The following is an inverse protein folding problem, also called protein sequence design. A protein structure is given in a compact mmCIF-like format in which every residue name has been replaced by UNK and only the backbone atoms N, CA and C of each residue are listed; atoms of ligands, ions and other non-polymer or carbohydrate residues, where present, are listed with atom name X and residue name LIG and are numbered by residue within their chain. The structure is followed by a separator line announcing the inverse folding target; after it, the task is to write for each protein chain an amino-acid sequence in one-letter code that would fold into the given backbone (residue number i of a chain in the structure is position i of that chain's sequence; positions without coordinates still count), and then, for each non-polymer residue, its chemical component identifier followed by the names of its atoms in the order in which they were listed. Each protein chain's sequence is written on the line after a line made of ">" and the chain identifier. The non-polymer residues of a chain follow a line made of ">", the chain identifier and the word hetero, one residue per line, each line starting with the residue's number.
data_IF_136260724200
#
_entry.id   IF_136260724200
#
_cell.length_a   1.000
_cell.length_b   1.000
_cell.length_c   1.000
_cell.angle_alpha   90.00
_cell.angle_beta   90.00
_cell.angle_gamma   90.00
#
_symmetry.space_group_name_H-M   'P 1'
#
loop_
_entity.id
_entity.type
_entity.pdbx_description
1 polymer ?
#
# COMPACT_ATOMS: atom_id res chain seq x y z
N UNK A 1 8.42 5.93 19.00
CA UNK A 1 8.10 4.28 19.28
C UNK A 1 8.69 3.09 18.60
N UNK A 2 8.63 2.15 19.51
CA UNK A 2 8.74 1.15 18.57
C UNK A 2 7.81 0.59 17.28
N UNK A 3 8.51 -0.03 16.47
CA UNK A 3 7.29 -1.00 15.29
C UNK A 3 6.28 -1.47 16.20
N UNK A 4 5.10 -0.58 15.59
CA UNK A 4 3.75 -2.11 15.74
C UNK A 4 3.44 -3.25 14.87
N UNK A 5 2.47 -3.44 15.36
CA UNK A 5 1.79 -4.96 14.05
C UNK A 5 0.88 -3.62 13.49
N UNK A 6 0.29 -4.05 11.63
CA UNK A 6 -0.34 -3.14 11.36
C UNK A 6 -2.05 -3.79 11.81
N UNK A 7 -2.28 -4.69 12.82
CA UNK A 7 -3.43 -5.06 13.22
C UNK A 7 -3.91 -3.70 13.98
N UNK A 8 -2.61 -3.55 14.64
CA UNK A 8 -2.90 -2.50 15.97
C UNK A 8 -3.63 -0.77 15.55
N UNK A 9 -2.87 -0.74 14.35
CA UNK A 9 -3.50 0.41 13.26
C UNK A 9 -4.31 0.51 12.38
N UNK A 10 -5.20 -1.03 12.15
CA UNK A 10 -6.30 -0.98 11.23
C UNK A 10 -7.26 -1.61 12.13
N UNK A 11 -7.35 -1.62 13.21
CA UNK A 11 -8.49 -2.07 14.38
C UNK A 11 -8.68 -0.98 15.08
N UNK A 12 -8.10 0.21 15.44
CA UNK A 12 -8.35 1.57 15.35
C UNK A 12 -8.76 2.64 14.13
N UNK A 13 -8.27 2.12 12.95
CA UNK A 13 -9.23 2.32 11.79
C UNK A 13 -10.43 1.93 11.40
N UNK A 14 -10.49 0.45 11.74
CA UNK A 14 -11.66 0.25 11.65
C UNK A 14 -12.86 1.17 12.67
N UNK A 15 -12.90 0.43 13.54
CA UNK A 15 -13.48 1.26 15.07
C UNK A 15 -13.96 2.98 14.35
N UNK A 16 -12.64 3.11 14.36
CA UNK A 16 -13.49 4.83 13.92
C UNK A 16 -13.44 5.16 12.55
N UNK A 17 -13.88 4.08 11.75
CA UNK A 17 -14.04 4.30 9.90
C UNK A 17 -13.10 5.36 9.42
N UNK A 18 -11.72 5.35 9.65
CA UNK A 18 -11.03 5.89 8.85
C UNK A 18 -10.35 4.90 7.50
N UNK A 19 -9.40 5.18 7.31
CA UNK A 19 -8.45 4.70 6.57
C UNK A 19 -7.07 4.61 6.62
N UNK A 20 -6.15 3.94 6.84
CA UNK A 20 -4.26 4.61 6.61
C UNK A 20 -3.89 4.37 5.80
N UNK A 21 -2.78 4.93 5.21
CA UNK A 21 -1.92 4.94 4.02
C UNK A 21 -1.08 3.97 4.53
N UNK A 22 -0.52 2.62 3.35
CA UNK A 22 0.78 2.45 2.93
C UNK A 22 1.00 2.14 1.90
N UNK A 23 1.98 2.75 2.45
CA UNK A 23 3.05 3.49 2.05
C UNK A 23 4.55 3.07 1.16
N UNK A 24 4.39 2.56 -0.15
CA UNK A 24 5.61 2.12 -0.79
C UNK A 24 7.12 2.37 -0.76
N UNK A 25 8.23 2.05 -0.04
CA UNK A 25 9.57 2.40 0.05
C UNK A 25 10.28 1.43 -0.60
N UNK A 26 11.50 2.38 -1.43
CA UNK A 26 12.32 1.59 -2.11
C UNK A 26 13.72 2.10 -1.77
N UNK A 27 13.97 3.05 -0.83
CA UNK A 27 14.82 4.22 -0.83
C UNK A 27 14.89 4.91 0.68
N UNK A 28 16.02 5.70 1.38
CA UNK A 28 16.12 6.29 1.96
C UNK A 28 14.93 7.95 1.82
N UNK A 29 15.17 8.36 0.83
CA UNK A 29 14.51 9.52 0.18
C UNK A 29 12.57 9.27 0.33
N UNK A 30 12.24 8.00 0.25
CA UNK A 30 10.78 7.84 -0.01
C UNK A 30 10.60 7.68 1.59
N UNK A 31 11.37 6.87 2.67
CA UNK A 31 11.11 6.89 3.89
C UNK A 31 10.91 7.88 4.38
N UNK A 32 12.11 8.81 4.33
CA UNK A 32 11.95 10.45 4.91
C UNK A 32 10.68 11.20 4.48
N UNK A 33 10.57 11.31 3.54
CA UNK A 33 8.82 11.73 2.95
C UNK A 33 7.91 11.66 3.64
N UNK A 34 8.05 9.76 3.93
CA UNK A 34 6.47 9.67 4.01
C UNK A 34 6.66 9.96 5.78
N UNK A 35 7.71 9.63 6.42
CA UNK A 35 7.47 10.00 8.00
C UNK A 35 7.65 11.32 8.60
N UNK A 36 8.19 13.05 7.60
CA UNK A 36 7.62 13.85 7.41
C UNK A 36 6.36 14.29 7.63
N UNK A 37 5.75 13.45 6.07
CA UNK A 37 4.38 13.57 6.34
C UNK A 37 3.55 13.19 7.41
N UNK A 38 3.51 12.22 7.86
CA UNK A 38 3.02 11.60 8.93
C UNK A 38 3.05 12.31 10.31
N UNK A 39 4.57 12.65 10.60
CA UNK A 39 4.74 13.87 11.90
C UNK A 39 4.07 15.01 11.65
N UNK A 40 4.29 15.92 10.50
CA UNK A 40 3.42 16.88 10.33
C UNK A 40 1.72 16.33 10.38
N UNK A 41 1.26 15.40 10.38
CA UNK A 41 -0.55 15.21 9.88
C UNK A 41 -0.36 14.65 11.36
N UNK A 42 0.56 14.12 12.34
CA UNK A 42 0.10 13.08 12.98
C UNK A 42 -0.83 11.97 12.85
N UNK A 43 -0.16 11.17 11.80
CA UNK A 43 -1.26 10.39 11.02
C UNK A 43 -0.34 9.29 11.40
N UNK A 44 -0.97 7.77 11.85
CA UNK A 44 -0.37 6.46 11.92
C UNK A 44 0.11 6.27 10.22
N UNK A 45 0.96 5.06 9.93
CA UNK A 45 1.47 5.05 8.93
C UNK A 45 1.70 3.30 8.81
N UNK A 46 1.37 2.89 7.69
CA UNK A 46 2.07 1.62 6.98
C UNK A 46 3.21 1.46 6.46
N UNK A 47 4.52 1.71 6.22
CA UNK A 47 5.73 1.83 5.42
C UNK A 47 5.51 0.04 4.79
N UNK A 48 5.42 0.29 4.09
CA UNK A 48 5.14 -1.18 2.59
C UNK A 48 6.59 -1.22 1.87
N UNK A 49 7.19 -2.72 1.93
CA UNK A 49 7.88 -3.29 0.68
C UNK A 49 7.70 -4.19 0.12
N UNK A 50 7.51 -3.96 -1.18
CA UNK A 50 7.59 -5.23 -2.46
C UNK A 50 8.68 -6.52 -2.12
N UNK A 51 8.62 -7.29 -2.92
CA UNK A 51 9.36 -8.52 -3.14
C UNK A 51 10.35 -7.64 -3.99
N UNK A 52 10.13 -6.88 -5.05
CA UNK A 52 10.72 -5.92 -5.60
C UNK A 52 12.02 -4.80 -5.16
N UNK A 53 11.36 -4.14 -3.66
CA UNK A 53 12.00 -3.89 -2.89
C UNK A 53 13.19 -4.15 -2.10
N UNK A 54 12.35 -5.15 -1.95
CA UNK A 54 13.44 -6.23 -0.72
C UNK A 54 14.48 -6.65 -1.54
N UNK A 55 14.61 -7.27 -3.13
CA UNK A 55 15.67 -7.14 -3.88
C UNK A 55 16.55 -6.61 -4.53
N UNK A 56 15.61 -4.94 -4.37
CA UNK A 56 16.61 -3.98 -4.39
C UNK A 56 17.34 -3.69 -3.57
N UNK A 57 17.24 -3.19 -2.11
CA UNK A 57 17.03 -2.45 -1.16
C UNK A 57 17.69 -3.51 -0.28
N UNK A 58 17.25 -4.66 0.25
CA UNK A 58 17.80 -5.85 1.40
C UNK A 58 16.25 -5.72 2.37
N UNK A 59 16.26 -6.23 2.30
CA UNK A 59 15.16 -6.79 3.71
C UNK A 59 15.44 -6.59 4.96
N UNK A 60 17.14 -6.22 5.66
CA UNK A 60 17.32 -5.94 6.58
C UNK A 60 17.71 -4.40 6.87
N UNK A 61 17.73 -3.92 5.63
CA UNK A 61 18.40 -2.15 5.03
C UNK A 61 16.83 -1.88 5.11
N UNK A 62 15.94 -2.16 4.51
CA UNK A 62 14.83 -1.42 5.11
C UNK A 62 14.72 -1.64 6.27
N UNK A 63 14.55 -2.37 7.24
CA UNK A 63 13.79 -2.99 8.47
C UNK A 63 14.87 -1.40 9.55
N UNK A 64 16.27 -1.93 9.01
CA UNK A 64 16.90 -0.90 9.99
C UNK A 64 16.73 0.54 9.29
N UNK A 65 16.66 1.15 8.30
CA UNK A 65 16.32 2.34 8.36
C UNK A 65 14.68 2.57 8.62
N UNK A 66 14.27 1.78 8.83
CA UNK A 66 12.31 2.18 9.45
C UNK A 66 12.85 2.11 10.88
N UNK A 67 12.92 1.34 11.14
CA UNK A 67 13.00 0.97 12.91
C UNK A 67 13.98 2.11 13.36
N UNK A 68 15.07 2.95 12.91
CA UNK A 68 15.65 4.09 13.25
C UNK A 68 15.14 5.71 13.67
N UNK A 69 13.87 5.36 12.14
CA UNK A 69 13.04 6.52 12.24
C UNK A 69 12.17 6.31 13.56
N UNK A 70 11.53 5.20 13.44
CA UNK A 70 10.00 4.55 14.03
C UNK A 70 10.58 5.26 15.46
N UNK A 71 11.46 4.50 15.70
CA UNK A 71 12.60 4.82 17.53
C UNK A 71 12.25 5.94 17.59
N UNK A 72 12.41 7.08 17.16
CA UNK A 72 12.52 8.39 17.33
C UNK A 72 11.05 8.74 17.32
N UNK A 73 10.33 8.82 16.60
CA UNK A 73 9.27 9.26 16.63
C UNK A 73 7.99 8.97 17.11
N UNK A 74 6.65 9.81 17.33
CA UNK A 74 5.79 9.23 18.29
C UNK A 74 4.47 8.66 17.61
N UNK A 75 4.22 8.48 16.42
CA UNK A 75 3.37 7.90 15.41
C UNK A 75 3.54 6.41 15.91
N UNK A 76 2.37 6.23 15.44
CA UNK A 76 2.25 4.49 15.59
C UNK A 76 2.82 3.85 13.76
N UNK A 77 3.80 3.19 13.94
CA UNK A 77 4.58 2.85 12.27
C UNK A 77 4.25 1.23 12.39
N UNK A 78 4.05 0.32 11.38
CA UNK A 78 4.45 -1.10 10.98
C UNK A 78 5.13 -1.44 9.80
N UNK A 79 5.95 -1.65 9.61
CA UNK A 79 6.42 -2.25 8.36
C UNK A 79 6.05 -3.84 7.67
N UNK A 80 5.79 -3.61 6.53
CA UNK A 80 4.16 -4.85 6.19
C UNK A 80 5.31 -4.71 4.85
N UNK A 81 5.48 -6.54 4.58
CA UNK A 81 5.47 -6.80 3.34
C UNK A 81 4.47 -6.26 2.33
N UNK A 82 4.75 -6.34 1.30
CA UNK A 82 3.25 -6.22 0.01
C UNK A 82 3.50 -7.31 -0.72
N UNK A 83 2.47 -7.56 -1.00
CA UNK A 83 2.68 -8.96 -2.29
C UNK A 83 3.60 -10.05 -1.95
N UNK A 84 3.70 -10.55 -0.76
CA UNK A 84 4.41 -11.75 -0.93
C UNK A 84 3.62 -12.74 -1.69
N UNK A 85 4.83 -13.74 -2.52
CA UNK A 85 4.26 -14.31 -3.44
C UNK A 85 4.41 -15.55 -3.09
N UNK A 86 5.08 -16.13 -1.87
CA UNK A 86 5.37 -17.57 -1.06
C UNK A 86 5.90 -17.41 -0.12
N UNK A 87 6.13 -18.74 0.52
CA UNK A 87 6.36 -18.27 1.70
C UNK A 87 7.89 -18.36 2.28
N UNK A 88 8.49 -18.26 1.44
CA UNK A 88 10.12 -17.73 1.53
C UNK A 88 10.26 -16.45 1.80
N UNK A 89 9.05 -15.86 0.69
CA UNK A 89 9.33 -14.09 0.68
C UNK A 89 8.92 -13.82 2.26
N UNK A 90 7.80 -14.12 3.02
CA UNK A 90 7.63 -13.89 3.70
C UNK A 90 7.94 -14.59 5.10
N UNK A 91 9.34 -15.38 5.26
CA UNK A 91 10.11 -15.93 5.80
C UNK A 91 11.28 -14.65 6.22
N UNK A 92 11.64 -14.08 4.82
CA UNK A 92 12.67 -13.33 4.28
C UNK A 92 12.09 -12.20 5.34
N UNK A 93 11.17 -11.69 5.01
CA UNK A 93 10.32 -10.24 6.11
C UNK A 93 10.21 -10.72 7.24
N UNK A 94 9.64 -11.98 7.94
CA UNK A 94 9.57 -12.19 9.49
C UNK A 94 11.34 -12.36 10.12
N UNK A 95 12.17 -12.65 9.37
CA UNK A 95 13.65 -12.95 9.82
C UNK A 95 14.19 -11.69 9.86
N UNK A 96 13.73 -10.52 8.93
CA UNK A 96 14.04 -9.15 8.78
C UNK A 96 13.60 -8.34 9.91
N UNK A 97 12.54 -8.62 10.49
CA UNK A 97 12.07 -7.64 11.91
C UNK A 97 10.55 -6.70 11.34
N UNK A 98 10.35 -7.52 10.38
CA UNK A 98 8.74 -7.04 9.70
C UNK A 98 7.81 -6.96 10.57
N UNK A 99 6.70 -6.46 10.85
CA UNK A 99 5.42 -6.38 11.91
C UNK A 99 4.53 -7.11 11.12
N UNK A 100 4.54 -7.28 9.98
CA UNK A 100 2.82 -7.11 9.19
C UNK A 100 3.74 -7.92 8.02
N UNK A 101 2.70 -8.97 7.46
CA UNK A 101 3.08 -9.63 6.08
C UNK A 101 1.81 -9.68 5.42
N UNK A 102 1.90 -9.91 3.78
CA UNK A 102 0.67 -10.28 3.07
C UNK A 102 1.54 -11.13 2.14
N UNK A 103 0.55 -12.11 2.19
CA UNK A 103 0.61 -13.43 1.36
C UNK A 103 -0.41 -13.22 0.38
N UNK A 104 -0.02 -13.11 -0.82
CA UNK A 104 -0.98 -13.12 -1.94
C UNK A 104 -0.90 -14.58 -2.54
N UNK A 105 -1.83 -15.09 -2.62
CA UNK A 105 -2.27 -16.92 -3.60
C UNK A 105 -3.30 -16.50 -3.94
N UNK A 106 -3.69 -14.85 -4.16
CA UNK A 106 -5.06 -15.35 -4.97
C UNK A 106 -5.34 -15.66 -6.21
N UNK A 107 -3.89 -15.94 -7.11
CA UNK A 107 -4.19 -17.05 -8.42
C UNK A 107 -4.43 -18.19 -8.67
N UNK A 108 -4.66 -18.71 -7.21
CA UNK A 108 -4.60 -20.35 -6.58
C UNK A 108 -6.67 -20.52 -6.70
N UNK A 109 -6.77 -21.40 -7.07
CA UNK A 109 -8.34 -21.84 -6.23
C UNK A 109 -8.03 -21.78 -4.59
N UNK A 110 -9.63 -21.08 -4.43
CA UNK A 110 -10.13 -20.82 -2.91
C UNK A 110 -9.43 -21.93 -1.86
N UNK A 111 -9.52 -23.23 -2.15
CA UNK A 111 -8.73 -24.24 -1.42
C UNK A 111 -7.56 -24.16 -1.05
N UNK A 112 -6.45 -24.00 -2.01
CA UNK A 112 -5.05 -23.61 -2.34
C UNK A 112 -4.45 -22.46 -1.56
N UNK A 113 -5.61 -21.45 -2.04
CA UNK A 113 -5.20 -20.15 -0.88
C UNK A 113 -5.18 -19.83 0.10
N UNK A 114 -6.73 -20.40 0.76
CA UNK A 114 -6.67 -20.86 2.24
C UNK A 114 -5.61 -21.60 2.42
N UNK A 115 -4.98 -22.34 2.44
CA UNK A 115 -4.39 -24.00 2.67
C UNK A 115 -2.87 -22.94 3.11
N UNK A 116 -2.21 -22.12 2.09
CA UNK A 116 -1.35 -21.47 2.31
C UNK A 116 -1.56 -20.09 3.57
N UNK A 117 -2.52 -19.80 2.98
CA UNK A 117 -2.35 -18.55 3.92
C UNK A 117 -2.65 -18.98 5.40
N UNK A 118 -3.08 -19.83 5.69
CA UNK A 118 -3.19 -20.23 6.81
C UNK A 118 -2.02 -20.31 7.73
N UNK A 119 -1.12 -21.79 6.87
CA UNK A 119 0.12 -21.73 6.77
C UNK A 119 1.11 -20.49 7.12
N UNK A 120 1.04 -19.43 6.27
CA UNK A 120 1.12 -18.08 7.08
C UNK A 120 0.66 -17.77 8.19
N UNK A 121 -0.41 -17.86 8.36
CA UNK A 121 -1.14 -17.19 9.54
C UNK A 121 -0.65 -17.88 10.85
N UNK A 122 -0.28 -19.42 10.69
CA UNK A 122 0.56 -20.20 12.10
C UNK A 122 1.74 -20.20 12.22
N UNK A 123 2.26 -19.28 11.29
CA UNK A 123 3.85 -18.93 11.84
C UNK A 123 4.20 -17.45 12.30
N UNK A 124 3.32 -16.63 11.69
CA UNK A 124 3.13 -15.32 12.10
C UNK A 124 2.33 -14.87 13.67
N UNK A 125 1.16 -15.18 13.83
CA UNK A 125 0.34 -14.99 14.59
C UNK A 125 1.26 -15.71 16.29
N UNK A 126 1.48 -16.49 16.44
CA UNK A 126 2.48 -16.34 17.39
C UNK A 126 3.76 -15.31 17.91
N UNK A 127 4.04 -14.86 16.90
CA UNK A 127 5.17 -14.11 16.51
C UNK A 127 4.80 -12.63 17.05
N UNK A 128 3.44 -12.72 16.85
CA UNK A 128 2.51 -10.95 16.81
C UNK A 128 2.59 -10.14 15.82
N UNK A 129 2.82 -11.24 14.42
CA UNK A 129 3.19 -10.59 13.37
C UNK A 129 1.78 -10.12 12.67
N UNK A 130 1.15 -9.64 12.26
CA UNK A 130 -0.30 -9.61 11.28
C UNK A 130 -0.16 -10.28 10.20
N UNK A 131 -1.06 -10.77 9.91
CA UNK A 131 -1.33 -11.14 8.26
C UNK A 131 -2.72 -10.40 7.37
N UNK A 132 -2.28 -10.21 6.20
CA UNK A 132 -3.20 -9.80 5.21
C UNK A 132 -3.05 -10.85 4.12
N UNK A 133 -4.21 -10.94 3.53
CA UNK A 133 -4.21 -11.95 2.23
C UNK A 133 -5.51 -11.41 1.44
N UNK A 134 -5.25 -11.99 -0.07
CA UNK A 134 -5.96 -11.25 -1.17
C UNK A 134 -6.71 -12.47 -1.46
N UNK A 135 -8.35 -12.18 -2.34
CA UNK A 135 -9.18 -13.07 -2.08
C UNK A 135 -10.15 -12.36 -3.50
N UNK A 136 -10.22 -12.80 -4.97
CA UNK A 136 -10.77 -12.62 -5.90
C UNK A 136 -9.06 -12.41 -6.76
N UNK A 137 -9.68 -12.18 -7.76
CA UNK A 137 -7.68 -11.55 -8.69
C UNK A 137 -8.20 -10.06 -9.23
N UNK A 138 -6.78 -9.26 -8.78
CA UNK A 138 -7.28 -7.90 -9.43
C UNK A 138 -6.43 -8.27 -10.83
N UNK A 139 -6.83 -7.27 -11.75
CA UNK A 139 -6.31 -7.24 -13.06
C UNK A 139 -5.23 -6.24 -13.46
N UNK A 140 -4.22 -6.33 -13.90
CA UNK A 140 -2.76 -5.52 -14.39
C UNK A 140 -1.59 -5.98 -13.60
N UNK A 141 -0.51 -5.43 -13.62
CA UNK A 141 0.78 -5.82 -13.54
C UNK A 141 1.76 -5.24 -12.19
N UNK A 142 1.71 -5.96 -11.16
CA UNK A 142 2.28 -5.41 -10.53
C UNK A 142 3.78 -6.14 -9.68
N UNK A 143 5.16 -5.68 -10.02
CA UNK A 143 5.88 -6.58 -10.10
C UNK A 143 6.46 -7.55 -10.45
N UNK A 144 5.72 -9.17 -10.05
CA UNK A 144 5.63 -9.88 -10.47
C UNK A 144 4.76 -11.08 -10.97
N UNK A 145 3.60 -10.06 -10.69
CA UNK A 145 1.72 -10.53 -11.28
C UNK A 145 1.57 -9.67 -12.06
N UNK A 146 1.07 -10.14 -13.11
CA UNK A 146 0.53 -10.44 -14.15
C UNK A 146 -0.86 -10.66 -14.35
N UNK A 147 -1.96 -10.29 -14.26
CA UNK A 147 -3.60 -10.77 -14.47
C UNK A 147 -4.05 -9.73 -15.90
N UNK A 148 -4.63 -10.89 -16.77
CA UNK A 148 -5.20 -10.34 -18.22
C UNK A 148 -6.89 -9.98 -17.52
N UNK A 149 -7.29 -8.71 -18.45
CA UNK A 149 -9.06 -8.97 -18.01
C UNK A 149 -9.46 -10.07 -18.08
N UNK A 150 -9.51 -10.71 -18.76
CA UNK A 150 -10.37 -11.47 -18.54
C UNK A 150 -10.21 -12.84 -17.57
N UNK A 151 -9.29 -12.87 -16.94
CA UNK A 151 -8.37 -13.79 -15.56
C UNK A 151 -9.20 -12.51 -14.70
N UNK A 152 -9.16 -11.77 -13.81
CA UNK A 152 -9.92 -11.11 -13.30
C UNK A 152 -11.17 -11.74 -12.81
N UNK A 153 -10.96 -11.46 -11.56
CA UNK A 153 -12.63 -12.23 -10.96
C UNK A 153 -12.93 -11.57 -9.73
N UNK A 154 -14.23 -10.88 -9.22
CA UNK A 154 -14.36 -10.21 -8.26
C UNK A 154 -14.74 -10.90 -6.81
N UNK A 155 -14.43 -10.54 -5.97
CA UNK A 155 -14.46 -11.51 -4.41
C UNK A 155 -16.22 -11.74 -4.86
N UNK A 156 -16.35 -12.96 -3.89
CA UNK A 156 -17.75 -13.40 -3.54
C UNK A 156 -17.75 -13.72 -1.81
N UNK A 157 -18.45 -12.19 -1.35
CA UNK A 157 -18.76 -12.08 -0.55
C UNK A 157 -19.42 -13.58 0.41
N UNK A 158 -20.05 -14.55 0.35
CA UNK A 158 -20.16 -15.26 1.29
C UNK A 158 -18.34 -16.64 1.09
N UNK A 159 -18.21 -16.72 0.26
CA UNK A 159 -16.40 -16.93 0.46
C UNK A 159 -15.33 -16.54 1.01
N UNK A 160 -15.38 -14.69 1.23
CA UNK A 160 -14.88 -13.97 1.99
C UNK A 160 -14.85 -14.29 3.72
N UNK A 161 -16.06 -14.74 4.08
CA UNK A 161 -16.51 -14.92 5.07
C UNK A 161 -15.80 -16.23 5.58
N UNK A 162 -16.33 -17.07 5.00
CA UNK A 162 -15.80 -18.67 5.12
C UNK A 162 -14.02 -18.38 5.14
N UNK A 163 -13.21 -17.49 4.24
CA UNK A 163 -12.16 -17.75 4.61
C UNK A 163 -11.19 -17.10 5.38
N UNK A 164 -11.95 -15.93 5.58
CA UNK A 164 -11.38 -15.01 6.74
C UNK A 164 -11.76 -15.82 8.57
N UNK A 165 -12.87 -16.60 8.27
CA UNK A 165 -13.10 -17.31 9.69
C UNK A 165 -12.55 -18.56 9.55
N UNK A 166 -12.00 -19.17 8.42
CA UNK A 166 -11.34 -20.11 8.30
C UNK A 166 -9.97 -20.04 8.51
N UNK A 167 -9.15 -19.05 8.16
CA UNK A 167 -7.63 -18.84 7.68
C UNK A 167 -7.32 -18.10 8.83
N UNK A 168 -7.68 -16.96 9.66
CA UNK A 168 -7.41 -16.52 10.97
C UNK A 168 -6.53 -15.22 10.63
N UNK A 169 -6.56 -14.87 9.37
CA UNK A 169 -6.01 -13.40 9.20
C UNK A 169 -5.95 -12.24 9.67
N UNK A 170 -5.83 -11.00 9.44
CA UNK A 170 -5.98 -9.91 10.45
C UNK A 170 -6.74 -8.63 9.71
N UNK A 171 -6.51 -8.94 8.17
CA UNK A 171 -7.27 -7.99 7.17
C UNK A 171 -7.32 -8.37 6.05
N UNK A 172 -8.41 -8.10 5.07
CA UNK A 172 -8.60 -8.79 3.47
C UNK A 172 -8.25 -7.71 2.40
N UNK A 173 -7.77 -7.90 1.34
CA UNK A 173 -7.85 -7.04 0.34
C UNK A 173 -8.07 -7.94 -0.32
N UNK A 174 -9.93 -7.39 -0.45
CA UNK A 174 -10.90 -7.86 -1.71
C UNK A 174 -10.53 -7.64 -2.89
N UNK A 175 -10.77 -8.02 -4.08
CA UNK A 175 -10.85 -8.35 -5.60
C UNK A 175 -12.95 -7.38 -5.83
N UNK A 176 -12.61 -6.23 -6.13
CA UNK A 176 -13.84 -5.39 -6.35
C UNK A 176 -14.01 -4.75 -7.29
N UNK A 177 -12.65 -4.53 -8.14
CA UNK A 177 -13.10 -3.79 -9.62
C UNK A 177 -11.60 -3.16 -9.39
N UNK A 178 -10.79 -3.20 -8.79
CA UNK A 178 -9.48 -1.70 -8.85
C UNK A 178 -8.74 -2.75 -10.16
N UNK A 179 -7.57 -1.96 -10.41
CA UNK A 179 -6.49 -2.77 -10.86
C UNK A 179 -4.79 -2.15 -10.64
N UNK A 180 -3.90 -3.22 -10.79
CA UNK A 180 -2.64 -3.27 -10.01
C UNK A 180 -1.77 -2.30 -11.37
N UNK A 181 -0.61 -1.14 -11.72
CA UNK A 181 0.45 -0.75 -12.33
C UNK A 181 0.16 0.61 -12.05
N UNK A 182 0.75 1.57 -13.01
CA UNK A 182 0.64 3.03 -13.41
C UNK A 182 -0.78 3.14 -14.62
N UNK A 183 -0.66 2.00 -15.32
CA UNK A 183 -1.29 2.09 -16.54
C UNK A 183 -2.95 1.25 -16.58
N UNK A 184 -3.59 2.12 -15.10
CA UNK A 184 -4.85 1.29 -14.17
C UNK A 184 -6.14 1.16 -14.76
N UNK A 185 -6.25 2.64 -15.57
CA UNK A 185 -7.73 2.66 -16.43
C UNK A 185 -7.95 3.56 -17.82
N UNK A 186 -7.97 2.89 -19.05
CA UNK A 186 -8.75 3.62 -19.83
C UNK A 186 -9.60 4.08 -20.10
N UNK A 187 -10.33 4.00 -18.53
CA UNK A 187 -11.98 4.46 -18.35
C UNK A 187 -11.86 4.96 -16.95
N UNK A 188 -13.35 4.95 -16.42
CA UNK A 188 -13.76 5.33 -15.25
C UNK A 188 -13.70 4.23 -14.41
N UNK A 189 -12.90 4.14 -12.89
CA UNK A 189 -12.74 3.05 -11.75
C UNK A 189 -13.91 3.27 -11.35
N UNK A 190 -14.29 1.93 -11.95
CA UNK A 190 -15.87 1.29 -11.28
C UNK A 190 -15.65 0.27 -10.26
N UNK A 191 -16.07 1.22 -9.03
CA UNK A 191 -15.84 -0.16 -7.98
C UNK A 191 -16.89 -0.67 -7.51
N UNK A 192 -17.08 -2.00 -7.31
CA UNK A 192 -18.56 -2.72 -6.80
C UNK A 192 -18.32 -2.24 -5.10
N UNK A 193 -18.69 -1.25 -4.88
CA UNK A 193 -19.23 -0.84 -3.85
C UNK A 193 -20.65 -1.36 -2.51
N UNK A 194 -21.23 -1.95 -3.56
CA UNK A 194 -22.53 -3.13 -2.74
C UNK A 194 -22.10 -4.43 -2.62
N UNK A 195 -21.45 -5.02 -2.87
CA UNK A 195 -19.89 -5.80 -2.70
C UNK A 195 -19.27 -5.69 -1.51
N UNK A 196 -18.36 -4.73 -1.70
CA UNK A 196 -17.53 -4.10 -0.46
C UNK A 196 -18.48 -3.93 0.83
N UNK A 197 -19.44 -3.45 0.75
CA UNK A 197 -19.84 -3.02 1.88
C UNK A 197 -20.89 -4.91 2.36
N UNK A 198 -21.06 -5.46 1.85
CA UNK A 198 -21.70 -7.31 1.64
C UNK A 198 -20.36 -7.97 2.44
N UNK A 199 -18.94 -7.75 1.73
CA UNK A 199 -17.86 -8.67 2.88
C UNK A 199 -17.75 -7.73 3.74
N UNK A 200 -17.87 -6.42 4.10
CA UNK A 200 -17.56 -5.81 5.59
C UNK A 200 -18.27 -6.21 6.76
N UNK A 201 -19.70 -6.44 6.05
CA UNK A 201 -21.17 -7.00 6.68
C UNK A 201 -20.54 -8.16 7.25
N UNK A 202 -20.50 -9.03 6.36
CA UNK A 202 -19.67 -10.60 6.71
C UNK A 202 -18.40 -10.64 7.32
N UNK A 203 -17.38 -10.37 7.02
CA UNK A 203 -16.31 -10.49 7.86
C UNK A 203 -15.86 -9.66 8.59
N UNK A 204 -16.40 -8.63 9.38
CA UNK A 204 -16.13 -7.49 10.31
C UNK A 204 -14.36 -6.64 10.40
N UNK A 205 -13.87 -7.37 9.63
CA UNK A 205 -12.34 -6.90 9.91
C UNK A 205 -11.66 -6.12 9.04
N UNK A 206 -10.99 -5.35 8.94
CA UNK A 206 -10.19 -4.48 8.47
C UNK A 206 -10.03 -4.61 6.56
N UNK A 207 -10.48 -3.80 6.06
CA UNK A 207 -10.43 -3.96 4.61
C UNK A 207 -9.35 -3.60 3.64
N UNK A 208 -8.67 -4.31 2.34
CA UNK A 208 -7.39 -3.46 2.30
C UNK A 208 -8.09 -3.17 0.62
N UNK A 209 -7.36 -1.61 0.14
CA UNK A 209 -7.65 -1.27 -1.62
C UNK A 209 -6.45 -1.61 -1.57
N UNK A 210 -6.16 -2.52 -2.86
CA UNK A 210 -5.15 -2.37 -3.74
C UNK A 210 -5.53 -1.83 -5.34
N UNK A 211 -4.26 -1.39 -5.56
CA UNK A 211 -4.58 -1.04 -7.06
C UNK A 211 -5.24 0.88 -6.79
N UNK A 212 -5.06 1.15 -6.07
CA UNK A 212 -5.67 2.63 -5.25
C UNK A 212 -5.20 3.94 -5.62
N UNK A 213 -3.88 3.74 -6.40
CA UNK A 213 -2.99 4.87 -6.88
C UNK A 213 -4.16 5.77 -7.65
N UNK A 214 -3.84 7.42 -6.71
CA UNK A 214 -4.84 8.51 -7.21
C UNK A 214 -3.65 9.88 -7.56
N UNK A 215 -2.84 9.63 -8.77
CA UNK A 215 -1.71 10.49 -8.78
C UNK A 215 -2.62 11.70 -8.86
N UNK A 216 -1.56 12.89 -8.27
CA UNK A 216 -2.68 14.06 -8.19
C UNK A 216 -2.13 14.91 -9.68
N UNK A 217 -3.26 15.58 -10.36
CA UNK A 217 -3.10 15.99 -11.26
C UNK A 217 -2.31 17.27 -11.91
N UNK A 218 -1.40 17.79 -10.32
CA UNK A 218 -0.41 18.56 -10.49
C UNK A 218 0.58 17.57 -10.94
N UNK A 219 1.02 16.69 -9.91
CA UNK A 219 2.45 15.58 -9.99
C UNK A 219 2.27 15.17 -11.59
N UNK A 220 1.12 14.62 -12.48
CA UNK A 220 1.24 13.98 -13.56
C UNK A 220 1.14 15.06 -14.48
N UNK A 221 1.12 16.68 -14.64
CA UNK A 221 1.51 17.35 -15.14
C UNK A 221 2.36 17.61 -15.60
N UNK A 222 3.35 17.91 -14.27
CA UNK A 222 4.91 18.16 -13.67
C UNK A 222 5.07 17.01 -14.67
N UNK A 223 5.15 15.94 -14.00
CA UNK A 223 5.97 14.75 -14.99
C UNK A 223 5.96 15.23 -16.45
N UNK A 224 4.65 14.93 -16.74
CA UNK A 224 5.18 14.67 -18.39
C UNK A 224 5.44 16.59 -18.99
N UNK A 225 5.34 17.66 -18.19
CA UNK A 225 5.81 18.58 -18.87
C UNK A 225 7.37 18.84 -19.20
N UNK A 226 7.98 18.10 -17.82
CA UNK A 226 9.35 18.07 -18.30
C UNK A 226 9.97 16.25 -18.94
N UNK A 227 8.71 16.01 -19.73
CA UNK A 227 9.28 14.88 -20.56
C UNK A 227 8.98 13.41 -20.04
N UNK A 228 8.24 13.40 -19.28
CA UNK A 228 7.68 12.14 -18.39
C UNK A 228 6.39 11.63 -19.76
N UNK A 229 6.23 10.42 -19.50
CA UNK A 229 5.05 9.70 -20.68
C UNK A 229 4.46 8.83 -19.83
N UNK A 230 2.88 9.25 -19.30
CA UNK A 230 1.98 8.49 -18.71
C UNK A 230 0.69 7.96 -19.64
N UNK A 231 1.27 7.50 -20.68
CA UNK A 231 0.38 7.12 -21.87
C UNK A 231 -1.32 7.36 -21.32
N UNK A 232 -1.75 8.07 -20.45
CA UNK A 232 -3.06 8.63 -20.43
C UNK A 232 -3.14 7.86 -18.98
N UNK A 233 -2.54 7.03 -18.31
CA UNK A 233 -2.79 6.48 -17.32
C UNK A 233 -3.72 7.53 -16.29
N UNK A 234 -4.88 6.98 -15.56
CA UNK A 234 -5.65 7.52 -14.56
C UNK A 234 -5.18 6.83 -13.48
N UNK A 235 -5.65 7.19 -12.52
CA UNK A 235 -5.82 6.71 -10.85
C UNK A 235 -7.10 6.65 -10.46
N UNK A 236 -7.75 5.86 -9.47
CA UNK A 236 -8.28 6.25 -8.55
C UNK A 236 -9.04 7.50 -8.42
N UNK A 237 -10.05 8.16 -8.07
CA UNK A 237 -10.72 9.12 -8.47
C UNK A 237 -10.23 9.69 -6.75
N UNK A 238 -10.49 10.36 -5.64
CA UNK A 238 -10.26 11.15 -4.63
C UNK A 238 -11.75 10.66 -3.95
N UNK A 239 -12.46 10.93 -4.33
CA UNK A 239 -14.83 10.83 -4.23
C UNK A 239 -14.49 9.43 -4.26
N UNK A 240 -14.44 8.96 -5.58
CA UNK A 240 -14.23 7.31 -5.11
C UNK A 240 -13.89 6.63 -4.20
N UNK A 241 -12.29 6.84 -3.98
CA UNK A 241 -11.36 6.61 -2.64
C UNK A 241 -12.37 7.04 -1.49
N UNK A 242 -13.07 8.11 -1.39
CA UNK A 242 -14.20 8.06 0.20
C UNK A 242 -14.64 7.55 0.10
N UNK A 243 -14.89 7.33 -0.82
CA UNK A 243 -16.91 6.44 -0.96
C UNK A 243 -16.20 4.90 -0.72
N UNK A 244 -15.48 4.81 -1.19
CA UNK A 244 -14.54 3.10 -0.69
C UNK A 244 -14.39 3.31 1.27
N UNK A 245 -13.74 4.06 1.29
CA UNK A 245 -13.63 3.71 3.05
C UNK A 245 -14.67 4.37 3.77
N UNK A 246 -16.04 4.65 3.37
CA UNK A 246 -17.47 4.88 4.03
C UNK A 246 -17.73 3.37 4.11
N UNK A 247 -17.18 2.65 3.15
CA UNK A 247 -18.27 1.07 2.86
C UNK A 247 -17.03 -0.06 3.53
N UNK A 248 -15.95 0.86 4.46
CA UNK A 248 -15.08 -0.40 5.20
C UNK A 248 -14.14 -0.23 4.75
N UNK A 249 -13.29 0.12 3.91
CA UNK A 249 -12.35 0.26 3.76
C UNK A 249 -10.91 1.28 5.13
N UNK A 250 -9.97 0.39 5.06
CA UNK A 250 -9.41 0.38 6.42
C UNK A 250 -7.64 0.91 5.68
N UNK A 251 -7.21 0.10 4.93
CA UNK A 251 -5.83 -0.02 4.46
C UNK A 251 -5.98 0.62 2.68
N UNK A 252 -5.04 1.63 2.43
CA UNK A 252 -5.13 1.89 1.26
C UNK A 252 -3.33 1.93 0.83
N UNK A 253 -3.42 0.91 -0.39
CA UNK A 253 -1.45 1.24 -0.84
C UNK A 253 -1.58 2.31 -1.87
N UNK A 254 -0.31 2.77 -1.78
CA UNK A 254 -0.18 3.86 -2.75
C UNK A 254 1.43 3.99 -2.63
N UNK A 255 1.78 3.45 -4.33
CA UNK A 255 3.02 3.47 -4.52
C UNK A 255 3.59 4.27 -5.72
N UNK A 256 2.51 4.25 -7.00
CA UNK A 256 2.72 4.32 -8.20
C UNK A 256 2.66 6.49 -8.07
N UNK A 257 1.76 6.99 -7.18
CA UNK A 257 1.88 8.46 -6.53
C UNK A 257 3.07 8.98 -6.45
N UNK A 258 3.68 8.46 -5.37
CA UNK A 258 5.07 8.77 -4.37
C UNK A 258 5.88 8.71 -5.77
N UNK A 259 5.91 7.68 -6.36
CA UNK A 259 7.16 7.41 -8.03
C UNK A 259 7.29 8.74 -8.68
N UNK A 260 5.91 9.10 -8.89
CA UNK A 260 5.49 9.95 -10.02
C UNK A 260 6.10 11.35 -9.54
N UNK A 261 5.38 11.58 -8.33
CA UNK A 261 5.54 12.98 -7.60
C UNK A 261 7.14 13.34 -7.49
N UNK A 262 8.00 11.92 -7.18
CA UNK A 262 9.38 12.29 -6.67
C UNK A 262 10.29 12.40 -8.18
N UNK A 263 10.02 11.57 -9.44
CA UNK A 263 10.25 11.37 -10.97
C UNK A 263 10.45 12.90 -11.44
N UNK A 264 8.70 13.40 -11.31
CA UNK A 264 8.37 14.91 -11.79
C UNK A 264 9.64 15.68 -11.68
N UNK A 265 9.82 15.55 -9.97
CA UNK A 265 10.56 16.39 -9.84
C UNK A 265 12.03 16.86 -9.70
N UNK A 266 12.63 15.53 -10.09
CA UNK A 266 13.98 15.01 -10.22
C UNK A 266 14.29 15.18 -11.80
N UNK A 267 13.29 15.00 -12.73
CA UNK A 267 13.20 16.15 -13.93
C UNK A 267 13.14 17.04 -14.31
N UNK A 268 12.10 17.93 -13.47
CA UNK A 268 12.43 19.33 -13.40
C UNK A 268 13.70 19.82 -13.06
N UNK A 269 14.62 19.35 -11.63
CA UNK A 269 15.83 19.87 -11.28
C UNK A 269 16.78 19.40 -12.19
N UNK A 270 16.63 18.61 -13.24
CA UNK A 270 17.34 18.47 -14.53
C UNK A 270 17.58 19.25 -15.54
N UNK A 271 16.21 19.51 -16.39
CA UNK A 271 15.53 20.89 -16.71
C UNK A 271 16.19 21.44 -16.34
N UNK A 272 16.05 22.27 -14.97
CA UNK A 272 16.03 23.71 -15.03
C UNK A 272 17.45 24.09 -14.46
N UNK A 273 18.58 23.41 -14.48
CA UNK A 273 19.84 23.15 -13.46
C UNK A 273 20.71 22.13 -14.38
N UNK A 274 21.24 22.48 -15.58
CA UNK A 274 22.02 20.93 -15.99
C UNK A 274 23.58 20.72 -15.53
N UNK A 275 23.86 21.93 -14.91
CA UNK A 275 25.33 21.79 -14.26
C UNK A 275 24.89 20.98 -12.78
N UNK A 276 23.90 20.93 -12.38
CA UNK A 276 24.07 20.52 -10.94
C UNK A 276 24.47 19.09 -10.73
N UNK A 277 25.21 18.66 -9.96
CA UNK A 277 25.86 17.40 -9.88
C UNK A 277 25.54 16.47 -8.33
N UNK A 278 25.18 17.62 -7.18
CA UNK A 278 24.99 17.18 -6.12
C UNK A 278 23.12 16.54 -5.81
N UNK A 279 23.60 14.91 -5.31
CA UNK A 279 22.42 14.16 -5.37
C UNK A 279 21.07 15.15 -4.43
N UNK A 280 22.03 15.33 -3.12
CA UNK A 280 21.03 16.53 -2.07
C UNK A 280 20.55 17.59 -2.72
N UNK A 281 21.03 18.21 -3.73
CA UNK A 281 20.46 19.54 -4.23
C UNK A 281 19.12 18.92 -5.42
N UNK A 282 19.21 17.69 -5.97
CA UNK A 282 18.24 17.05 -6.57
C UNK A 282 16.99 15.81 -5.94
N UNK A 283 17.39 15.59 -5.06
CA UNK A 283 16.76 14.70 -4.04
C UNK A 283 15.91 15.39 -3.16
N UNK A 284 16.57 16.70 -2.60
CA UNK A 284 15.85 17.34 -1.15
C UNK A 284 14.66 17.96 -1.92
N UNK A 285 14.35 18.07 -2.92
CA UNK A 285 13.21 19.02 -3.44
C UNK A 285 12.24 17.92 -3.77
N UNK A 286 12.83 17.30 -4.21
CA UNK A 286 11.77 15.84 -4.80
C UNK A 286 11.39 15.00 -3.40
N UNK A 287 11.97 14.97 -2.40
CA UNK A 287 11.57 14.10 -1.08
C UNK A 287 10.42 15.60 -0.44
N UNK A 288 10.79 16.72 -0.82
CA UNK A 288 9.96 17.76 0.18
C UNK A 288 8.19 17.62 -0.75
N UNK A 289 8.29 17.72 -2.33
CA UNK A 289 7.25 17.42 -3.05
C UNK A 289 6.20 16.18 -2.94
N UNK A 290 6.99 14.87 -2.78
CA UNK A 290 6.66 13.75 -2.37
C UNK A 290 5.48 13.69 -0.62
N UNK A 291 6.26 14.82 0.46
CA UNK A 291 6.15 14.98 1.46
C UNK A 291 4.54 15.67 1.28
N UNK A 292 4.32 16.46 0.86
CA UNK A 292 3.28 17.32 0.21
C UNK A 292 2.21 16.45 -0.19
N UNK A 293 2.36 15.60 -1.43
CA UNK A 293 1.60 14.44 -1.75
C UNK A 293 0.91 13.63 -0.95
N UNK A 294 2.06 13.22 0.08
CA UNK A 294 1.36 12.01 1.16
C UNK A 294 0.81 12.71 2.33
N UNK A 295 1.14 14.02 2.71
CA UNK A 295 -0.11 14.61 3.28
C UNK A 295 -1.88 15.06 2.78
N UNK A 296 -1.82 15.27 1.65
CA UNK A 296 -2.96 15.34 0.88
C UNK A 296 -3.09 14.00 1.23
N UNK A 297 -2.90 13.10 0.61
CA UNK A 297 -2.96 11.54 1.04
C UNK A 297 -3.71 11.19 2.24
N UNK A 298 -3.16 11.60 3.14
CA UNK A 298 -3.41 11.20 4.59
C UNK A 298 -4.75 12.39 4.87
N UNK A 299 -4.63 13.20 4.37
CA UNK A 299 -5.88 13.96 4.52
C UNK A 299 -7.39 13.58 4.00
N UNK A 300 -7.39 12.77 2.64
CA UNK A 300 -8.79 12.34 2.14
C UNK A 300 -8.67 10.66 2.59
N UNK A 301 -8.06 9.91 3.21
CA UNK A 301 -7.95 8.65 4.00
C UNK A 301 -8.36 8.81 5.07
N UNK A 302 -8.19 10.33 6.22
CA UNK A 302 -8.89 10.88 6.98
C UNK A 302 -8.32 9.99 8.36
N UNK A 303 -6.68 9.80 8.35
CA UNK A 303 -5.76 9.40 9.09
C UNK A 303 -4.87 10.39 9.96
N UNK A 304 -5.20 11.43 9.42
CA UNK A 304 -4.97 12.83 10.12
C UNK A 304 -5.32 13.15 11.53
N UNK A 305 -4.57 13.45 12.41
CA UNK A 305 -5.17 13.38 13.91
C UNK A 305 -5.16 12.00 14.31
N UNK A 306 -4.89 11.38 13.99
CA UNK A 306 -4.96 9.74 14.63
C UNK A 306 -4.01 9.07 15.32
N UNK A 307 -2.96 9.90 15.31
CA UNK A 307 -1.47 9.28 16.15
C UNK A 307 -1.76 9.30 17.63
#
# INVERSE_FOLDING_TARGET
>A
MPLVSAKEILDDANKKNYAVGAFNINDMEFLKAIFSAAESEKAPIIIAASEGAIKYAGAEMLYAMTKTMADKSKIPVALHLDHGSNLNSVLIAIKAGFTSVMIDASHYLFEENLKITKQVVNICKPLGISVEAELGRLKGIEDNVSVADRDAVLINPAEAKDFVESSGIDFLAPAIGTSHGAFKFKGEAKLDFERLKKVKELTHIPLVLHGASSVPERASKKFEEFGGDLKGAKGVPFDVLKEAIKYGINKVNTDTDLRIAFLAKVRESFATDKSQIDPRKIFGPAMEYVTDVIKERMKILGCSGKA
#
